data_IF_862094579404
#
_entry.id   IF_862094579404
#
_cell.length_a   1.000
_cell.length_b   1.000
_cell.length_c   1.000
_cell.angle_alpha   90.00
_cell.angle_beta   90.00
_cell.angle_gamma   90.00
#
_symmetry.space_group_name_H-M   'P 1'
#
loop_
_entity.id
_entity.type
_entity.pdbx_description
1 polymer ?
#
# COMPACT_ATOMS: atom_id res chain seq x y z
N UNK A 1 60.29 -3.86 48.39
CA UNK A 1 59.48 -3.86 46.93
C UNK A 1 58.09 -3.87 46.83
N UNK A 2 57.90 -2.54 46.52
CA UNK A 2 56.28 -2.38 46.38
C UNK A 2 55.70 -2.92 44.63
N UNK A 3 55.02 -3.55 44.77
CA UNK A 3 54.11 -4.00 43.51
C UNK A 3 53.40 -3.01 42.95
N UNK A 4 53.52 -2.81 42.01
CA UNK A 4 52.76 -1.91 40.97
C UNK A 4 51.23 -2.35 40.54
N UNK A 5 49.98 -2.08 40.54
CA UNK A 5 48.73 -1.99 40.59
C UNK A 5 48.41 -2.39 39.01
N UNK A 6 48.01 -3.10 38.45
CA UNK A 6 48.10 -3.79 37.27
C UNK A 6 46.59 -3.01 36.59
N UNK A 7 46.33 -2.24 35.82
CA UNK A 7 45.27 -1.79 35.61
C UNK A 7 44.68 -2.67 34.54
N UNK A 8 43.67 -2.33 34.63
CA UNK A 8 42.62 -3.08 33.90
C UNK A 8 41.59 -2.15 33.10
N UNK A 9 42.17 -2.30 32.00
CA UNK A 9 40.93 -1.28 31.08
C UNK A 9 40.23 -2.15 30.66
N UNK A 10 38.58 -1.44 30.41
CA UNK A 10 37.77 -1.96 30.68
C UNK A 10 37.45 -1.56 28.95
N UNK A 11 37.54 -2.24 28.17
CA UNK A 11 36.85 -1.73 26.42
C UNK A 11 35.58 -1.82 26.66
N UNK A 12 34.54 -0.49 27.04
CA UNK A 12 33.03 -1.09 26.49
C UNK A 12 32.93 -0.64 25.12
N UNK A 13 32.45 -2.06 24.64
CA UNK A 13 31.76 -2.44 22.96
C UNK A 13 30.72 -1.63 23.05
N UNK A 14 30.89 -0.54 22.95
CA UNK A 14 29.17 0.28 22.45
C UNK A 14 28.34 -0.77 21.05
N UNK A 15 27.60 -1.36 21.31
CA UNK A 15 26.34 -2.02 20.16
C UNK A 15 25.54 -0.54 19.86
N UNK A 16 26.46 -0.26 18.69
CA UNK A 16 25.12 0.34 17.95
C UNK A 16 23.88 0.11 17.01
N UNK A 17 22.58 -0.44 17.95
CA UNK A 17 21.23 -0.39 17.41
C UNK A 17 21.35 0.64 16.30
N UNK A 18 21.55 0.75 15.33
CA UNK A 18 20.94 0.67 14.14
C UNK A 18 19.63 0.57 13.57
N UNK A 19 18.48 1.67 14.23
CA UNK A 19 17.04 1.33 14.20
C UNK A 19 17.17 1.32 12.48
N UNK A 20 16.77 0.28 12.00
CA UNK A 20 15.99 0.24 10.26
C UNK A 20 14.84 0.86 10.31
N UNK A 21 14.29 2.01 9.62
CA UNK A 21 13.48 2.48 9.18
C UNK A 21 13.42 1.56 7.81
N UNK A 22 12.62 0.80 7.71
CA UNK A 22 11.95 -0.04 6.41
C UNK A 22 10.87 1.10 5.93
N UNK A 23 11.20 1.60 4.43
CA UNK A 23 10.66 2.66 3.72
C UNK A 23 9.91 1.56 3.24
N UNK A 24 8.64 2.05 3.88
CA UNK A 24 7.49 2.01 2.97
C UNK A 24 7.32 1.41 1.66
N UNK A 25 6.74 0.65 0.56
CA UNK A 25 7.07 0.10 -0.05
C UNK A 25 6.82 0.73 -1.29
N UNK A 26 7.63 1.62 -1.93
CA UNK A 26 7.60 2.56 -2.76
C UNK A 26 8.09 1.37 -4.06
N UNK A 27 6.72 1.01 -4.73
CA UNK A 27 7.01 0.18 -6.12
C UNK A 27 8.47 1.20 -6.94
N UNK A 28 9.21 -0.03 -6.99
CA UNK A 28 10.36 0.35 -7.65
C UNK A 28 9.94 0.91 -9.07
N UNK A 29 9.93 2.11 -9.45
CA UNK A 29 9.83 2.95 -11.10
C UNK A 29 10.20 2.05 -12.16
N UNK A 30 11.02 1.33 -11.69
CA UNK A 30 12.10 0.17 -12.30
C UNK A 30 11.65 -1.47 -13.10
N UNK A 31 10.19 -1.44 -12.26
CA UNK A 31 9.61 -2.77 -13.05
C UNK A 31 8.88 -2.14 -13.75
N UNK A 32 8.31 -3.28 -14.66
CA UNK A 32 7.02 -3.22 -15.80
C UNK A 32 6.08 -3.14 -15.43
N UNK A 33 5.65 -4.08 -14.08
CA UNK A 33 4.84 -4.32 -13.24
C UNK A 33 4.63 -4.44 -11.43
N UNK A 34 3.52 -4.14 -11.72
CA UNK A 34 3.10 -3.88 -10.11
C UNK A 34 1.98 -5.03 -9.42
N UNK A 35 2.18 -5.62 -8.34
CA UNK A 35 1.24 -6.42 -7.70
C UNK A 35 0.64 -5.56 -6.22
N UNK A 36 -0.56 -5.11 -5.94
CA UNK A 36 -0.85 -4.43 -4.43
C UNK A 36 -2.07 -5.27 -3.92
N UNK A 37 -1.86 -5.38 -3.03
CA UNK A 37 -3.34 -6.24 -1.60
C UNK A 37 -3.62 -4.84 -1.16
N UNK A 38 -4.79 -5.08 -0.75
CA UNK A 38 -5.77 -4.37 0.02
C UNK A 38 -6.92 -4.76 0.81
N UNK A 39 -6.80 -5.02 2.27
CA UNK A 39 -8.22 -5.37 2.63
C UNK A 39 -9.61 -4.23 2.49
N UNK A 40 -10.73 -4.50 2.31
CA UNK A 40 -11.78 -3.56 2.17
C UNK A 40 -12.96 -4.11 2.64
N UNK A 41 -13.12 -3.18 4.00
CA UNK A 41 -14.23 -3.01 4.87
C UNK A 41 -15.31 -2.25 4.43
N UNK A 42 -16.70 -2.11 4.80
CA UNK A 42 -17.42 -1.24 4.59
C UNK A 42 -17.19 0.22 4.92
N UNK A 43 -15.96 0.77 5.60
CA UNK A 43 -15.68 1.82 5.90
C UNK A 43 -14.36 2.43 5.72
N UNK A 44 -13.61 1.69 4.92
CA UNK A 44 -12.34 1.50 5.16
C UNK A 44 -11.41 0.64 3.94
N UNK A 45 -10.10 0.86 3.60
CA UNK A 45 -9.71 0.56 2.80
C UNK A 45 -8.22 0.14 3.88
N UNK A 46 -7.55 -1.24 4.09
CA UNK A 46 -6.05 -1.10 4.52
C UNK A 46 -4.94 -2.41 3.29
N UNK A 47 -3.67 -1.61 3.04
CA UNK A 47 -3.67 0.03 2.92
C UNK A 47 -4.39 0.80 2.26
N UNK A 48 -4.88 2.35 3.45
CA UNK A 48 -5.56 3.32 2.13
C UNK A 48 -4.75 3.99 1.12
N UNK A 49 -3.78 4.16 1.13
CA UNK A 49 -2.58 4.40 0.16
C UNK A 49 -1.61 3.87 -0.65
N UNK A 50 -2.48 3.82 -2.24
CA UNK A 50 -1.64 2.87 -2.79
C UNK A 50 -0.74 3.64 -3.83
N UNK A 51 0.31 2.98 -4.19
CA UNK A 51 1.04 4.24 -5.10
C UNK A 51 1.69 3.19 -6.26
N UNK A 52 1.71 3.88 -7.61
CA UNK A 52 2.51 3.02 -8.03
C UNK A 52 3.20 3.85 -9.26
N UNK A 53 3.84 3.83 -10.34
CA UNK A 53 4.76 4.80 -11.31
C UNK A 53 3.31 4.51 -12.18
N UNK A 54 3.85 5.94 -13.36
CA UNK A 54 3.45 5.82 -14.46
C UNK A 54 3.81 5.00 -15.16
N UNK A 55 3.24 4.49 -16.32
CA UNK A 55 3.73 3.01 -17.28
C UNK A 55 3.64 1.64 -16.59
N UNK A 56 3.58 1.21 -15.61
CA UNK A 56 3.22 0.27 -14.80
C UNK A 56 2.34 -0.51 -15.45
N UNK A 57 2.18 -2.42 -15.53
CA UNK A 57 0.69 -2.69 -15.17
C UNK A 57 0.66 -3.20 -13.81
N UNK A 58 -0.17 -2.80 -13.63
CA UNK A 58 -0.96 -2.97 -11.80
C UNK A 58 -1.85 -4.24 -12.17
N UNK A 59 -1.59 -4.83 -10.99
CA UNK A 59 -2.36 -5.96 -10.35
C UNK A 59 -2.60 -5.83 -8.84
N UNK A 60 -4.27 -5.43 -8.86
CA UNK A 60 -4.45 -4.91 -7.67
C UNK A 60 -5.61 -6.07 -6.95
N UNK A 61 -4.97 -6.98 -6.16
CA UNK A 61 -6.29 -7.60 -5.06
C UNK A 61 -6.78 -6.99 -3.98
N UNK A 62 -8.38 -7.76 -4.31
CA UNK A 62 -8.75 -6.97 -3.21
C UNK A 62 -9.97 -7.76 -2.43
N UNK A 63 -9.30 -7.70 -1.51
CA UNK A 63 -9.42 -8.99 -0.22
C UNK A 63 -11.03 -8.44 1.03
N UNK A 64 -12.20 -8.90 0.25
CA UNK A 64 -13.26 -7.97 0.53
C UNK A 64 -14.35 -8.55 2.07
N UNK A 65 -13.99 -7.89 2.86
CA UNK A 65 -15.14 -8.08 4.09
C UNK A 65 -16.59 -7.55 4.20
N UNK A 66 -16.62 -6.67 3.07
CA UNK A 66 -17.97 -6.11 2.89
C UNK A 66 -18.56 -6.30 1.62
N UNK A 67 -20.26 -6.02 1.12
CA UNK A 67 -20.78 -6.36 0.45
C UNK A 67 -20.70 -4.80 -0.14
N UNK A 68 -20.77 -4.35 -1.64
CA UNK A 68 -20.62 -3.07 -2.06
C UNK A 68 -20.37 -2.93 -3.71
N UNK A 69 -19.82 -1.98 -4.08
CA UNK A 69 -19.26 -1.50 -5.03
C UNK A 69 -18.19 -0.48 -5.24
N UNK A 70 -16.71 -0.99 -5.42
CA UNK A 70 -15.54 -0.52 -5.73
C UNK A 70 -15.49 0.36 -6.99
N UNK A 71 -14.98 1.82 -6.89
CA UNK A 71 -14.96 2.80 -7.89
C UNK A 71 -13.11 3.06 -7.01
N UNK A 72 -12.42 3.23 -8.54
CA UNK A 72 -11.44 3.83 -8.67
C UNK A 72 -11.62 4.90 -9.50
N UNK A 73 -11.82 6.18 -9.11
CA UNK A 73 -11.90 7.34 -9.92
C UNK A 73 -11.15 7.84 -10.68
N UNK A 74 -11.13 8.05 -11.83
CA UNK A 74 -10.08 8.55 -13.19
C UNK A 74 -9.53 7.36 -13.88
N UNK A 75 -10.22 6.21 -13.56
CA UNK A 75 -9.37 5.13 -14.18
C UNK A 75 -11.02 3.75 -14.54
N UNK A 76 -12.14 4.74 -14.96
CA UNK A 76 -13.17 4.31 -15.05
C UNK A 76 -13.84 3.36 -16.30
N UNK A 77 -12.82 3.45 -17.45
CA UNK A 77 -12.76 2.98 -18.67
C UNK A 77 -12.17 1.45 -18.50
N UNK A 78 -10.72 1.14 -17.65
CA UNK A 78 -9.80 0.55 -17.62
C UNK A 78 -10.67 -0.30 -16.30
N UNK A 79 -11.16 -0.14 -15.23
CA UNK A 79 -11.45 -0.28 -13.89
C UNK A 79 -12.88 -0.13 -13.65
N UNK A 80 -14.33 -0.68 -14.24
CA UNK A 80 -15.39 -0.04 -13.89
C UNK A 80 -15.89 -0.81 -12.89
N UNK A 81 -17.10 0.36 -12.30
CA UNK A 81 -18.01 0.00 -10.92
C UNK A 81 -17.99 -1.42 -10.64
N UNK A 82 -16.73 -2.21 -9.94
CA UNK A 82 -16.75 -3.89 -9.70
C UNK A 82 -17.52 -3.65 -8.14
N UNK A 83 -18.02 -4.92 -8.53
CA UNK A 83 -19.10 -5.69 -7.29
C UNK A 83 -17.82 -6.07 -6.21
N UNK A 84 -18.04 -6.37 -5.02
CA UNK A 84 -17.26 -6.46 -4.15
C UNK A 84 -18.01 -7.81 -3.33
N UNK A 85 -17.79 -8.78 -3.12
CA UNK A 85 -18.55 -10.04 -2.13
C UNK A 85 -17.91 -10.21 -1.18
N UNK A 86 -17.99 -10.69 0.15
CA UNK A 86 -17.50 -10.99 1.67
C UNK A 86 -17.18 -11.77 1.08
N UNK A 87 -15.67 -11.98 1.88
CA UNK A 87 -15.12 -13.68 1.80
C UNK A 87 -13.96 -13.60 0.50
N UNK A 88 -14.42 -12.60 -0.21
CA UNK A 88 -13.66 -13.21 -1.88
C UNK A 88 -12.80 -12.19 -1.99
N UNK A 89 -11.77 -12.72 -2.74
CA UNK A 89 -11.25 -11.57 -3.60
C UNK A 89 -11.53 -11.58 -5.27
N UNK A 90 -11.34 -9.96 -5.39
CA UNK A 90 -11.20 -9.33 -6.61
C UNK A 90 -10.17 -8.93 -6.79
N UNK A 91 -9.64 -9.06 -8.26
CA UNK A 91 -8.36 -9.01 -8.85
C UNK A 91 -8.89 -8.14 -10.06
N UNK A 92 -8.25 -6.75 -10.30
CA UNK A 92 -8.66 -5.86 -10.85
C UNK A 92 -6.89 -5.93 -11.70
N UNK A 93 -6.82 -5.52 -13.39
CA UNK A 93 -5.61 -5.44 -13.91
C UNK A 93 -5.79 -4.27 -14.87
N UNK A 94 -5.00 -3.23 -14.84
CA UNK A 94 -4.71 -2.17 -15.67
C UNK A 94 -3.40 -1.33 -15.69
N UNK A 95 -3.27 -0.65 -16.75
CA UNK A 95 -2.11 0.33 -16.88
C UNK A 95 -2.31 1.71 -16.43
N UNK A 96 -1.12 1.62 -15.54
CA UNK A 96 -1.29 2.97 -14.75
C UNK A 96 -1.03 3.99 -15.63
N UNK A 97 -1.90 4.32 -17.16
CA UNK A 97 -1.47 5.21 -17.72
C UNK A 97 -1.79 6.88 -17.60
N UNK A 98 -2.23 7.14 -16.39
CA UNK A 98 -2.63 8.87 -16.13
C UNK A 98 -1.68 8.89 -14.62
N UNK A 99 -0.89 10.15 -14.49
CA UNK A 99 -0.15 10.53 -13.08
C UNK A 99 -1.06 11.32 -12.50
N UNK A 100 -0.96 11.21 -11.28
CA UNK A 100 -1.74 11.86 -9.54
C UNK A 100 -2.58 11.09 -9.07
N UNK A 101 -3.11 11.74 -8.12
CA UNK A 101 -4.06 11.01 -7.08
C UNK A 101 -5.74 10.81 -7.76
N UNK A 102 -5.63 9.81 -7.11
CA UNK A 102 -7.01 9.12 -8.32
C UNK A 102 -7.87 8.54 -6.66
N UNK A 103 -9.80 9.01 -6.24
CA UNK A 103 -9.86 8.76 -5.11
C UNK A 103 -10.39 7.18 -5.39
N UNK A 104 -10.53 6.65 -4.18
CA UNK A 104 -11.30 5.36 -4.40
C UNK A 104 -12.16 5.76 -3.06
N UNK A 105 -13.11 5.24 -4.06
CA UNK A 105 -14.63 5.24 -3.25
C UNK A 105 -15.51 3.80 -3.20
N UNK A 106 -16.07 3.55 -2.05
CA UNK A 106 -16.74 2.40 -1.69
C UNK A 106 -18.49 2.93 -1.71
N UNK A 107 -19.00 1.90 -2.28
CA UNK A 107 -20.97 2.01 -2.06
C UNK A 107 -21.07 0.95 -1.57
N UNK A 108 -21.61 1.03 -0.38
CA UNK A 108 -21.69 -0.34 0.68
C UNK A 108 -23.24 -0.49 0.22
N UNK A 109 -23.86 -1.80 -0.15
CA UNK A 109 -24.84 -1.84 -0.50
C UNK A 109 -26.00 -1.58 0.78
N UNK A 110 -25.75 -1.47 1.78
CA UNK A 110 -26.58 -1.10 3.26
C UNK A 110 -26.62 0.14 3.38
N UNK A 111 -25.59 1.05 2.52
CA UNK A 111 -25.55 2.33 3.13
C UNK A 111 -25.73 3.16 1.16
N UNK A 112 -26.78 4.16 1.28
CA UNK A 112 -27.02 5.38 0.25
C UNK A 112 -26.08 6.03 -0.14
N UNK A 113 -24.53 5.86 0.09
CA UNK A 113 -23.92 6.69 0.60
C UNK A 113 -22.69 6.48 -0.03
N UNK A 114 -21.63 6.99 -1.12
CA UNK A 114 -20.29 6.40 -1.05
C UNK A 114 -19.51 7.12 -0.26
N UNK A 115 -18.97 6.00 0.41
CA UNK A 115 -17.36 6.32 1.09
C UNK A 115 -16.27 6.61 0.54
N UNK A 116 -15.22 7.49 0.83
CA UNK A 116 -14.15 7.56 0.08
C UNK A 116 -13.12 6.82 1.03
N UNK A 117 -12.74 5.15 0.75
CA UNK A 117 -11.70 4.32 1.74
C UNK A 117 -10.06 4.54 1.38
N UNK A 118 -9.73 5.04 0.10
CA UNK A 118 -8.54 5.11 -0.07
C UNK A 118 -8.02 6.40 -1.00
N UNK A 119 -6.68 6.32 -1.44
CA UNK A 119 -6.10 7.18 -2.51
C UNK A 119 -5.49 6.42 -3.34
N UNK A 120 -5.37 6.10 -4.55
CA UNK A 120 -4.44 5.47 -5.41
C UNK A 120 -3.37 6.85 -6.17
N UNK A 121 -2.25 6.59 -5.68
CA UNK A 121 -1.23 7.38 -6.56
C UNK A 121 -0.37 6.92 -7.61
N UNK A 122 -0.53 7.89 -9.12
CA UNK A 122 0.46 7.20 -9.79
C UNK A 122 1.09 8.63 -9.84
N UNK A 123 2.49 8.26 -9.72
CA UNK A 123 4.03 8.99 -9.79
C UNK A 123 4.37 9.23 -10.96
N UNK A 124 5.13 10.01 -11.65
CA UNK A 124 5.74 10.37 -12.85
C UNK A 124 7.21 9.51 -12.50
N UNK A 125 7.59 8.66 -13.32
CA UNK A 125 9.12 7.76 -12.91
C UNK A 125 10.00 8.82 -13.10
#
# INVERSE_FOLDING_TARGET
MPRLPRRLTLTAAGLLLVGGCTPSDTSSCSTPSVTLEATVTDEAMDPSALAVCRGQDVTLELHSQTDGVFHLHGYDEQVPATTLTPGETTTLEFSADAAGQFVIELHARSEESEVEIGIFTVNEP
#
